data_IF_863314482712
#
_entry.id   IF_863314482712
#
_cell.length_a   1.000
_cell.length_b   1.000
_cell.length_c   1.000
_cell.angle_alpha   90.00
_cell.angle_beta   90.00
_cell.angle_gamma   90.00
#
_symmetry.space_group_name_H-M   'P 1'
#
loop_
_entity.id
_entity.type
_entity.pdbx_description
1 polymer ?
#
# COMPACT_ATOMS: atom_id res chain seq x y z
N UNK A 1 33.36 18.92 -17.07
CA UNK A 1 33.79 18.55 -15.95
C UNK A 1 33.03 17.25 -15.55
N UNK A 2 33.67 16.27 -15.54
CA UNK A 2 33.49 14.98 -14.65
C UNK A 2 32.79 14.96 -13.12
N UNK A 3 31.76 15.35 -12.78
CA UNK A 3 31.19 15.71 -11.89
C UNK A 3 31.17 14.21 -11.12
N UNK A 4 32.17 14.15 -9.88
CA UNK A 4 32.10 13.08 -9.32
C UNK A 4 31.21 12.68 -8.07
N UNK A 5 29.97 12.48 -8.51
CA UNK A 5 28.53 11.94 -7.84
C UNK A 5 28.84 11.22 -6.83
N UNK A 6 28.94 11.79 -5.33
CA UNK A 6 28.65 10.97 -4.41
C UNK A 6 27.43 9.85 -4.91
N UNK A 7 27.73 8.99 -4.82
CA UNK A 7 26.42 7.82 -5.24
C UNK A 7 25.94 7.52 -4.00
N UNK A 8 25.29 8.76 -3.09
CA UNK A 8 23.96 8.43 -1.88
C UNK A 8 23.06 7.38 -2.48
N UNK A 9 23.44 5.95 -2.72
CA UNK A 9 22.33 4.52 -2.92
C UNK A 9 21.45 5.09 -1.99
N UNK A 10 20.35 5.73 -2.58
CA UNK A 10 18.76 6.18 -2.27
C UNK A 10 17.99 4.70 -1.12
N UNK A 11 18.60 4.57 0.01
CA UNK A 11 17.81 4.20 0.90
C UNK A 11 16.91 4.33 1.21
N UNK A 12 16.07 5.53 0.96
CA UNK A 12 15.02 6.00 1.24
C UNK A 12 13.89 4.95 0.58
N UNK A 13 13.47 4.71 -0.14
CA UNK A 13 12.23 4.07 -1.33
C UNK A 13 12.10 2.37 -0.90
N UNK A 14 13.18 2.07 -0.18
CA UNK A 14 12.66 0.13 0.14
C UNK A 14 11.96 0.26 1.40
N UNK A 15 12.12 1.15 2.38
CA UNK A 15 11.64 0.71 3.70
C UNK A 15 10.52 1.87 3.76
N UNK A 16 10.54 2.88 3.26
CA UNK A 16 9.51 4.29 3.32
C UNK A 16 8.46 3.85 2.93
N UNK A 17 7.91 3.24 1.83
CA UNK A 17 6.72 2.70 1.29
C UNK A 17 6.05 2.21 1.91
N UNK A 18 4.68 2.63 2.31
CA UNK A 18 3.42 2.36 2.87
C UNK A 18 3.42 0.45 2.63
N UNK A 19 3.86 -0.27 3.78
CA UNK A 19 2.96 -1.75 3.93
C UNK A 19 2.60 -2.03 4.71
N UNK A 20 1.46 -1.08 5.27
CA UNK A 20 0.35 -1.40 5.81
C UNK A 20 -0.35 0.21 5.67
N UNK A 21 -1.18 0.71 4.96
CA UNK A 21 -1.89 1.79 4.61
C UNK A 21 -3.33 1.87 4.80
N UNK A 22 -3.91 2.84 5.39
CA UNK A 22 -5.51 3.15 5.26
C UNK A 22 -6.13 1.87 5.52
N UNK A 23 -6.80 1.40 6.46
CA UNK A 23 -7.34 0.46 7.02
C UNK A 23 -6.96 -1.05 6.45
N UNK A 24 -5.56 -1.10 6.03
CA UNK A 24 -5.03 -2.00 5.57
C UNK A 24 -5.28 -2.59 3.97
N UNK A 25 -5.69 -1.68 3.02
CA UNK A 25 -6.08 -1.59 1.50
C UNK A 25 -4.75 -1.08 1.00
N UNK A 26 -3.94 -0.01 0.88
CA UNK A 26 -2.84 0.73 0.23
C UNK A 26 -2.02 -0.83 0.60
N UNK A 27 -1.46 -0.96 -0.75
CA UNK A 27 0.03 -1.59 -1.05
C UNK A 27 1.36 -1.20 -1.15
N UNK A 28 1.62 -1.41 -2.57
CA UNK A 28 2.47 -0.64 -2.94
C UNK A 28 3.33 1.07 -2.42
N UNK A 29 2.33 1.33 -2.42
CA UNK A 29 2.24 2.85 -2.37
C UNK A 29 2.29 4.04 -3.50
N UNK A 30 2.48 2.90 -4.46
CA UNK A 30 2.83 3.50 -6.13
C UNK A 30 3.94 4.52 -6.18
N UNK A 31 5.33 4.00 -5.72
CA UNK A 31 6.49 4.42 -5.70
C UNK A 31 6.86 4.96 -7.83
N UNK A 32 6.93 5.83 -7.88
CA UNK A 32 7.25 6.10 -8.99
C UNK A 32 8.97 6.78 -8.65
N UNK A 33 9.77 6.79 -7.91
CA UNK A 33 11.36 7.15 -7.87
C UNK A 33 12.10 6.84 -8.56
N UNK A 34 11.63 5.74 -9.25
CA UNK A 34 13.22 4.91 -10.30
C UNK A 34 12.82 6.14 -11.41
N UNK A 35 11.90 6.58 -12.28
CA UNK A 35 11.81 7.66 -13.09
C UNK A 35 12.89 8.96 -12.80
N UNK A 36 12.96 9.11 -11.86
CA UNK A 36 13.99 9.96 -11.25
C UNK A 36 15.20 9.43 -10.79
N UNK A 37 16.00 8.20 -11.13
CA UNK A 37 17.37 7.87 -11.21
C UNK A 37 18.09 8.05 -12.25
N UNK A 38 19.52 7.82 -11.75
CA UNK A 38 20.58 7.97 -13.21
C UNK A 38 20.88 6.42 -13.65
N UNK A 39 20.47 6.69 -15.05
CA UNK A 39 20.82 5.31 -16.10
C UNK A 39 19.79 4.51 -16.00
N UNK A 40 20.47 3.01 -16.80
CA UNK A 40 19.66 2.41 -17.04
C UNK A 40 19.39 1.27 -15.57
N UNK A 41 18.10 0.70 -15.17
CA UNK A 41 17.62 -0.03 -14.24
C UNK A 41 16.69 -1.10 -14.35
N UNK A 42 16.89 -1.97 -13.59
CA UNK A 42 15.98 -2.97 -13.18
C UNK A 42 15.94 -3.35 -11.98
N UNK A 43 14.67 -2.69 -11.32
CA UNK A 43 14.27 -3.20 -9.93
C UNK A 43 13.51 -4.15 -9.96
N UNK A 44 13.54 -4.92 -8.56
CA UNK A 44 13.14 -5.54 -8.04
C UNK A 44 12.64 -5.80 -6.69
N UNK A 45 11.47 -5.48 -6.16
CA UNK A 45 11.22 -5.27 -4.37
C UNK A 45 9.76 -6.72 -4.43
N UNK A 46 10.09 -7.49 -3.29
CA UNK A 46 9.27 -8.41 -2.91
C UNK A 46 9.18 -8.67 -1.60
N UNK A 47 7.71 -8.47 -1.15
CA UNK A 47 7.33 -7.96 0.38
C UNK A 47 6.60 -9.24 1.16
N UNK A 48 7.00 -9.32 2.14
CA UNK A 48 6.08 -10.55 2.91
C UNK A 48 5.72 -9.92 3.72
N UNK A 49 4.23 -9.87 4.25
CA UNK A 49 3.40 -9.76 5.47
C UNK A 49 2.75 -10.13 6.53
N UNK A 50 3.29 -10.48 7.96
CA UNK A 50 2.90 -11.20 8.69
C UNK A 50 1.79 -10.54 9.82
N UNK A 51 0.80 -9.92 9.54
CA UNK A 51 -0.37 -9.51 10.15
C UNK A 51 -0.47 -10.98 11.48
N UNK A 52 -0.33 -10.44 12.94
CA UNK A 52 -0.99 -11.04 13.80
C UNK A 52 -1.92 -9.81 14.66
N UNK A 53 -3.18 -10.33 14.04
CA UNK A 53 -4.61 -9.33 14.57
C UNK A 53 -5.76 -10.25 15.46
N UNK A 54 -5.66 -10.15 16.27
CA UNK A 54 -6.65 -10.50 17.33
C UNK A 54 -7.87 -9.67 18.12
N UNK A 55 -8.59 -10.48 18.50
CA UNK A 55 -9.41 -9.61 19.69
C UNK A 55 -10.04 -10.51 20.48
N UNK A 56 -10.84 -9.63 21.42
CA UNK A 56 -12.29 -10.42 22.07
C UNK A 56 -12.94 -9.72 22.05
N UNK A 57 -13.90 -10.96 22.21
CA UNK A 57 -15.81 -10.56 21.95
C UNK A 57 -16.33 -9.96 23.08
N UNK A 58 -17.39 -8.96 23.38
CA UNK A 58 -18.25 -8.62 23.66
C UNK A 58 -18.47 -9.77 24.61
N UNK A 59 -18.65 -9.19 26.03
CA UNK A 59 -19.37 -10.63 27.26
C UNK A 59 -20.83 -11.18 26.69
N UNK A 60 -21.57 -10.04 26.26
CA UNK A 60 -23.15 -9.97 25.71
C UNK A 60 -23.13 -11.32 24.75
N UNK A 61 -21.97 -12.06 24.00
CA UNK A 61 -22.43 -13.04 23.12
C UNK A 61 -21.06 -14.06 23.64
N UNK A 62 -21.05 -14.26 24.95
CA UNK A 62 -19.92 -15.55 25.63
C UNK A 62 -18.92 -14.75 25.75
N UNK A 63 -18.07 -13.96 25.41
CA UNK A 63 -16.83 -13.04 25.31
C UNK A 63 -15.85 -14.24 24.26
N UNK A 64 -14.55 -14.42 24.85
CA UNK A 64 -13.44 -15.04 23.99
C UNK A 64 -13.00 -14.77 23.18
N UNK A 65 -11.52 -15.25 22.55
CA UNK A 65 -10.65 -14.88 21.35
C UNK A 65 -11.57 -14.88 20.44
N UNK A 66 -11.19 -13.86 19.49
CA UNK A 66 -11.68 -13.95 17.92
C UNK A 66 -11.15 -15.01 16.65
N UNK A 67 -9.49 -15.13 17.38
CA UNK A 67 -8.51 -15.77 16.59
C UNK A 67 -8.09 -14.91 15.60
N UNK A 68 -7.42 -15.81 14.51
CA UNK A 68 -6.53 -14.26 13.72
C UNK A 68 -7.24 -14.13 12.63
N UNK A 69 -7.39 -12.77 12.08
CA UNK A 69 -8.13 -11.89 11.32
C UNK A 69 -7.90 -11.70 9.94
N UNK A 70 -6.55 -11.32 9.85
CA UNK A 70 -5.85 -10.96 9.01
C UNK A 70 -4.64 -12.36 8.59
N UNK A 71 -5.27 -12.85 7.48
CA UNK A 71 -4.27 -13.41 6.39
C UNK A 71 -2.64 -13.42 6.28
N UNK A 72 -1.76 -13.83 6.03
CA UNK A 72 -0.42 -13.47 5.59
C UNK A 72 -0.70 -13.31 4.19
N UNK A 73 0.44 -12.24 3.32
CA UNK A 73 0.19 -11.53 2.19
C UNK A 73 1.26 -11.16 1.83
N UNK A 74 1.78 -11.29 0.20
CA UNK A 74 3.19 -10.79 -0.19
C UNK A 74 2.49 -9.78 -1.68
N UNK A 75 3.43 -9.35 -1.75
CA UNK A 75 3.53 -8.83 -3.69
C UNK A 75 4.53 -8.67 -3.78
N UNK A 76 5.03 -8.31 -5.21
CA UNK A 76 6.42 -8.27 -6.02
C UNK A 76 6.13 -6.54 -6.63
N UNK A 77 6.76 -5.68 -6.35
CA UNK A 77 7.25 -4.98 -7.46
C UNK A 77 8.30 -5.38 -8.38
N UNK A 78 8.06 -4.83 -9.67
CA UNK A 78 9.36 -4.45 -10.69
C UNK A 78 8.94 -3.55 -11.44
N UNK A 79 10.34 -2.87 -11.69
CA UNK A 79 10.45 -1.47 -12.31
C UNK A 79 11.67 -1.56 -13.26
N UNK A 80 11.45 -1.32 -14.57
CA UNK A 80 12.34 -0.94 -15.59
C UNK A 80 12.51 0.32 -15.88
N UNK A 81 13.91 1.43 -16.28
CA UNK A 81 13.84 2.20 -16.69
C UNK A 81 15.27 2.70 -17.39
N UNK A 82 14.85 3.10 -18.48
CA UNK A 82 15.94 3.51 -19.69
C UNK A 82 16.39 4.98 -19.82
N UNK A 83 17.55 5.62 -19.80
CA UNK A 83 17.53 6.94 -20.41
C UNK A 83 17.55 6.95 -21.95
N UNK A 84 16.54 7.65 -22.31
CA UNK A 84 16.45 8.19 -23.77
C UNK A 84 17.59 8.80 -24.25
N UNK A 85 17.60 10.74 -23.39
CA UNK A 85 18.30 11.41 -23.66
C UNK A 85 18.89 11.83 -22.26
N UNK A 86 20.14 12.97 -22.22
CA UNK A 86 20.53 13.47 -21.01
C UNK A 86 19.47 14.02 -20.71
N UNK A 87 18.13 14.35 -20.66
CA UNK A 87 17.39 15.24 -20.53
C UNK A 87 15.87 14.41 -19.98
N UNK A 88 15.63 13.33 -21.32
CA UNK A 88 14.51 12.32 -20.93
C UNK A 88 14.78 10.82 -20.65
N UNK A 89 13.81 10.38 -19.80
CA UNK A 89 13.70 9.08 -19.52
C UNK A 89 12.25 8.65 -19.99
N UNK A 90 12.64 7.07 -19.52
CA UNK A 90 11.28 6.18 -20.30
C UNK A 90 11.12 5.12 -18.44
N UNK A 91 10.37 4.91 -18.32
CA UNK A 91 9.95 3.86 -17.37
C UNK A 91 8.53 2.59 -17.27
N UNK A 92 8.71 1.63 -17.14
CA UNK A 92 7.75 0.34 -16.44
C UNK A 92 7.70 0.51 -15.22
N UNK A 93 6.49 0.39 -14.53
CA UNK A 93 6.50 -0.18 -13.36
C UNK A 93 5.15 -1.00 -13.16
N UNK A 94 5.49 -2.47 -12.76
CA UNK A 94 4.76 -3.29 -12.24
C UNK A 94 4.18 -3.28 -11.13
N UNK A 95 3.32 -2.99 -10.37
CA UNK A 95 2.98 -2.98 -8.84
C UNK A 95 1.47 -3.90 -8.50
N UNK A 96 1.40 -3.84 -6.86
CA UNK A 96 -0.10 -4.00 -6.70
C UNK A 96 -0.27 -2.84 -5.83
N UNK A 97 -1.08 -1.64 -6.33
CA UNK A 97 -1.30 -0.42 -5.53
C UNK A 97 -2.46 -0.79 -4.35
N UNK A 98 -3.20 -1.41 -4.40
CA UNK A 98 -4.15 -1.81 -3.48
C UNK A 98 -4.21 -3.55 -3.44
N UNK A 99 -4.97 -3.44 -2.38
CA UNK A 99 -5.68 -5.06 -1.71
C UNK A 99 -5.46 -5.36 -0.68
N UNK A 100 -6.57 -5.93 -0.09
CA UNK A 100 -7.32 -6.12 1.08
C UNK A 100 -7.34 -7.83 1.18
N UNK A 101 -7.41 -8.10 2.54
CA UNK A 101 -7.84 -9.83 2.71
C UNK A 101 -8.04 -9.56 4.30
N UNK A 102 -9.26 -10.64 4.55
CA UNK A 102 -9.99 -10.87 5.79
C UNK A 102 -10.30 -12.03 5.71
N UNK A 103 -9.79 -12.73 7.07
CA UNK A 103 -10.62 -14.02 7.55
C UNK A 103 -10.16 -14.20 8.60
N UNK A 104 -11.70 -14.35 9.10
CA UNK A 104 -11.66 -14.87 10.64
C UNK A 104 -12.14 -16.00 10.69
N UNK A 105 -11.15 -16.84 10.89
CA UNK A 105 -10.99 -18.09 11.77
C UNK A 105 -11.46 -18.23 12.98
N UNK A 106 -12.02 -19.80 13.23
CA UNK A 106 -13.20 -19.70 14.45
C UNK A 106 -12.16 -19.93 15.76
N UNK A 107 -12.72 -18.88 16.31
CA UNK A 107 -12.18 -18.45 17.90
C UNK A 107 -12.58 -19.10 18.78
N UNK A 108 -12.63 -19.78 19.93
CA UNK A 108 -12.53 -20.23 20.99
C UNK A 108 -14.53 -20.38 21.44
N UNK A 109 -15.06 -19.48 21.37
CA UNK A 109 -16.51 -19.32 21.36
C UNK A 109 -17.40 -19.44 20.17
N UNK A 110 -18.20 -20.32 19.75
CA UNK A 110 -18.65 -20.42 18.94
C UNK A 110 -19.89 -19.35 18.09
N UNK A 111 -20.23 -18.39 18.00
CA UNK A 111 -20.99 -17.62 17.32
C UNK A 111 -20.10 -16.53 16.89
N UNK A 112 -19.86 -15.81 15.94
CA UNK A 112 -19.30 -14.49 15.71
C UNK A 112 -19.25 -14.13 14.68
N UNK A 113 -18.00 -13.77 13.87
CA UNK A 113 -17.36 -12.85 12.71
C UNK A 113 -16.70 -14.38 12.26
N UNK A 114 -16.92 -15.72 12.57
CA UNK A 114 -16.43 -16.32 11.71
C UNK A 114 -17.14 -17.50 10.15
N UNK A 115 -15.91 -17.50 9.74
CA UNK A 115 -16.47 -18.16 7.93
C UNK A 115 -16.69 -16.62 7.08
N UNK A 116 -16.53 -15.51 7.92
CA UNK A 116 -16.09 -14.12 7.60
C UNK A 116 -14.94 -14.14 6.21
N UNK A 117 -15.23 -14.03 5.61
CA UNK A 117 -13.66 -13.64 4.20
C UNK A 117 -14.02 -12.38 3.43
N UNK A 118 -13.02 -12.05 3.09
CA UNK A 118 -13.07 -10.62 1.67
C UNK A 118 -11.78 -10.72 1.39
N UNK A 119 -11.55 -10.58 0.40
CA UNK A 119 -10.34 -9.93 -0.55
C UNK A 119 -10.77 -9.13 -1.47
N UNK A 120 -9.54 -8.41 -1.96
CA UNK A 120 -9.48 -7.38 -3.34
C UNK A 120 -8.04 -7.45 -3.44
N UNK A 121 -7.97 -7.46 -4.63
CA UNK A 121 -6.77 -7.93 -5.18
C UNK A 121 -6.93 -6.69 -6.37
N UNK A 122 -5.68 -5.82 -6.41
CA UNK A 122 -5.42 -5.26 -7.81
C UNK A 122 -3.93 -5.16 -8.27
N UNK A 123 -3.45 -5.16 -9.63
CA UNK A 123 -2.42 -5.13 -10.33
C UNK A 123 -2.42 -4.10 -10.94
N UNK A 124 -1.07 -3.21 -11.20
CA UNK A 124 -1.53 -2.02 -12.07
C UNK A 124 -0.14 -2.14 -13.17
N UNK A 125 -0.31 -1.93 -14.18
CA UNK A 125 1.26 -1.45 -15.06
C UNK A 125 1.30 -0.23 -15.31
N UNK A 126 2.07 0.65 -15.06
CA UNK A 126 2.50 1.89 -15.28
C UNK A 126 3.97 2.47 -16.30
N UNK A 127 3.02 2.93 -17.49
CA UNK A 127 4.20 3.63 -18.37
C UNK A 127 4.37 4.82 -18.07
N UNK A 128 5.74 5.21 -17.64
CA UNK A 128 5.67 6.77 -17.64
C UNK A 128 7.17 7.39 -18.44
N UNK A 129 7.15 8.51 -18.84
CA UNK A 129 8.56 9.50 -19.26
C UNK A 129 8.79 10.81 -18.37
N UNK A 130 9.69 10.82 -18.07
CA UNK A 130 10.43 12.07 -17.46
C UNK A 130 10.93 12.90 -18.52
N UNK A 131 11.37 14.27 -18.23
CA UNK A 131 11.72 15.44 -19.11
C UNK A 131 12.48 16.38 -17.91
N UNK A 132 13.73 16.57 -17.94
CA UNK A 132 14.13 17.85 -17.82
C UNK A 132 14.05 19.05 -17.95
N UNK A 133 12.80 19.62 -17.63
CA UNK A 133 12.80 21.53 -17.89
C UNK A 133 13.66 22.09 -17.96
N UNK A 134 14.20 22.02 -16.26
CA UNK A 134 15.67 23.12 -16.25
C UNK A 134 16.52 21.99 -15.23
N UNK A 135 17.94 22.68 -15.14
CA UNK A 135 19.43 22.15 -14.06
C UNK A 135 18.22 21.35 -13.25
N UNK A 136 17.40 21.60 -12.23
CA UNK A 136 17.13 21.59 -11.39
C UNK A 136 15.68 20.90 -11.11
N UNK A 137 15.44 20.89 -12.08
CA UNK A 137 13.40 20.86 -12.34
C UNK A 137 13.18 19.52 -13.33
N UNK A 138 12.60 18.30 -12.88
CA UNK A 138 12.53 17.41 -13.69
C UNK A 138 10.73 17.33 -13.57
N UNK A 139 10.16 17.13 -14.44
CA UNK A 139 8.83 16.79 -15.13
C UNK A 139 8.31 15.07 -15.43
N UNK A 140 7.63 14.61 -14.37
CA UNK A 140 7.20 12.99 -15.71
C UNK A 140 5.84 13.11 -15.22
N UNK A 141 5.04 11.85 -15.74
CA UNK A 141 3.93 11.23 -15.88
C UNK A 141 3.68 10.26 -17.08
N UNK A 142 2.46 9.76 -16.90
CA UNK A 142 2.53 8.54 -17.62
C UNK A 142 1.06 8.05 -17.54
N UNK A 143 0.38 6.99 -18.02
CA UNK A 143 -0.53 6.28 -18.17
C UNK A 143 -0.29 4.93 -17.37
N UNK A 144 -1.51 4.05 -16.50
CA UNK A 144 -1.58 3.64 -15.96
C UNK A 144 -2.89 2.79 -16.23
N UNK A 145 -2.64 1.31 -16.41
CA UNK A 145 -3.66 -0.06 -16.87
C UNK A 145 -3.73 -0.50 -15.49
N UNK A 146 -4.88 -0.72 -14.77
CA UNK A 146 -5.14 -1.32 -13.26
C UNK A 146 -6.25 -1.69 -13.41
N UNK A 147 -6.15 -3.05 -12.70
CA UNK A 147 -7.04 -4.19 -12.73
C UNK A 147 -7.28 -4.76 -11.34
N UNK A 148 -8.90 -4.44 -11.02
CA UNK A 148 -9.25 -4.85 -9.70
C UNK A 148 -10.38 -6.10 -10.18
N UNK A 149 -9.95 -6.79 -8.80
CA UNK A 149 -11.40 -7.79 -8.88
C UNK A 149 -11.40 -8.19 -6.99
N UNK A 150 -12.79 -8.56 -6.83
CA UNK A 150 -13.10 -8.59 -5.15
C UNK A 150 -13.94 -10.23 -4.94
N UNK A 151 -13.98 -11.04 -3.92
CA UNK A 151 -14.77 -11.96 -3.37
C UNK A 151 -14.82 -11.51 -1.49
N UNK A 152 -16.21 -12.02 -1.58
CA UNK A 152 -16.29 -11.81 0.06
C UNK A 152 -17.50 -13.45 -0.04
N UNK A 153 -17.18 -13.58 1.24
CA UNK A 153 -18.04 -14.44 1.93
C UNK A 153 -18.44 -13.58 3.69
N UNK A 154 -20.14 -13.83 3.76
CA UNK A 154 -20.53 -13.09 5.04
C UNK A 154 -21.78 -13.73 5.20
N UNK A 155 -21.53 -14.93 5.93
CA UNK A 155 -22.00 -16.42 6.43
C UNK A 155 -23.49 -14.81 7.52
N UNK A 156 -23.02 -13.82 8.76
CA UNK A 156 -23.93 -13.13 9.00
C UNK A 156 -25.24 -12.63 8.48
N UNK A 157 -25.07 -12.19 7.58
CA UNK A 157 -25.89 -11.83 6.32
C UNK A 157 -26.58 -13.32 5.37
N UNK A 158 -27.60 -14.02 5.72
CA UNK A 158 -28.28 -15.32 5.57
C UNK A 158 -26.88 -15.83 3.81
N UNK A 159 -25.75 -16.37 5.03
CA UNK A 159 -24.84 -16.92 3.94
C UNK A 159 -24.65 -16.18 2.67
N UNK A 160 -24.73 -14.61 3.00
CA UNK A 160 -24.02 -14.10 1.95
C UNK A 160 -22.91 -14.17 0.82
N UNK A 161 -22.49 -14.06 -0.50
CA UNK A 161 -21.73 -13.97 -1.17
C UNK A 161 -21.36 -13.08 -2.31
N UNK A 162 -20.36 -12.92 -2.52
CA UNK A 162 -19.92 -11.77 -3.69
C UNK A 162 -18.46 -12.85 -4.47
N UNK A 163 -19.12 -12.50 -5.76
CA UNK A 163 -17.43 -12.86 -6.64
C UNK A 163 -17.85 -11.56 -7.83
N UNK A 164 -16.94 -11.67 -8.32
CA UNK A 164 -16.78 -10.46 -9.70
C UNK A 164 -15.61 -10.88 -10.63
N UNK A 165 -16.06 -10.55 -11.74
CA UNK A 165 -14.75 -10.58 -12.42
C UNK A 165 -13.68 -9.50 -12.31
N UNK A 166 -12.50 -9.59 -12.96
CA UNK A 166 -11.15 -8.55 -13.32
C UNK A 166 -11.79 -7.90 -14.44
N UNK A 167 -11.94 -6.37 -13.79
CA UNK A 167 -11.98 -5.38 -14.59
C UNK A 167 -10.95 -4.76 -14.71
N UNK A 168 -10.37 -4.31 -15.97
CA UNK A 168 -9.33 -3.07 -16.46
C UNK A 168 -9.97 -2.39 -16.64
N UNK A 169 -9.24 -1.18 -15.90
CA UNK A 169 -9.44 0.68 -16.24
C UNK A 169 -8.51 1.25 -16.38
N UNK A 170 -8.23 2.61 -17.43
CA UNK A 170 -7.16 3.35 -17.32
C UNK A 170 -7.24 4.45 -16.58
N UNK A 171 -6.03 4.55 -16.14
CA UNK A 171 -5.63 6.09 -15.04
C UNK A 171 -4.50 6.60 -15.54
N UNK A 172 -3.96 8.08 -15.17
CA UNK A 172 -2.66 8.68 -15.21
C UNK A 172 -2.23 9.41 -14.28
N UNK A 173 -1.13 9.18 -14.37
CA UNK A 173 -0.02 10.29 -12.63
C UNK A 173 0.59 11.51 -13.61
N UNK A 174 0.83 12.59 -12.75
CA UNK A 174 2.00 13.27 -13.02
C UNK A 174 2.65 14.04 -11.81
N UNK A 175 3.64 14.50 -12.15
CA UNK A 175 4.51 14.69 -10.89
C UNK A 175 5.78 15.66 -11.35
N UNK A 176 6.41 16.26 -10.58
CA UNK A 176 7.31 17.36 -10.85
C UNK A 176 8.48 17.06 -9.72
N UNK A 177 9.34 17.54 -9.91
CA UNK A 177 10.72 17.20 -8.70
C UNK A 177 11.64 18.00 -8.76
N UNK A 178 12.13 18.50 -7.66
CA UNK A 178 13.19 19.50 -7.33
C UNK A 178 14.36 19.14 -7.01
N UNK A 179 15.57 19.05 -7.66
CA UNK A 179 16.76 18.39 -6.98
C UNK A 179 18.18 19.47 -6.97
N UNK A 180 18.91 18.83 -5.80
CA UNK A 180 20.07 19.68 -5.65
C UNK A 180 20.96 18.32 -5.27
N UNK A 181 21.94 18.09 -6.12
CA UNK A 181 22.71 17.04 -6.42
C UNK A 181 23.68 17.10 -5.41
N UNK A 182 24.19 18.54 -5.11
CA UNK A 182 25.47 18.95 -3.69
C UNK A 182 25.45 18.54 -2.58
N UNK A 183 23.93 18.23 -2.23
CA UNK A 183 23.39 18.06 -1.03
C UNK A 183 22.92 17.15 -0.82
N UNK A 184 22.51 16.36 -2.22
CA UNK A 184 21.46 15.19 -2.27
C UNK A 184 20.24 14.88 -2.29
N UNK A 185 20.01 16.55 -2.30
CA UNK A 185 18.65 17.08 -2.31
C UNK A 185 17.56 16.80 -3.08
N UNK A 186 16.36 16.21 -2.95
CA UNK A 186 15.32 15.71 -4.11
C UNK A 186 14.01 16.06 -3.26
N UNK A 187 12.91 16.59 -4.06
CA UNK A 187 11.71 17.05 -3.51
C UNK A 187 10.86 16.49 -4.75
N UNK A 188 10.17 15.38 -4.47
CA UNK A 188 9.10 15.28 -5.54
C UNK A 188 7.83 14.90 -5.08
N UNK A 189 6.98 15.86 -6.03
CA UNK A 189 5.09 15.40 -5.95
C UNK A 189 4.61 15.08 -7.23
N UNK A 190 3.46 13.82 -6.43
CA UNK A 190 3.57 12.83 -7.79
C UNK A 190 1.72 13.13 -7.12
N UNK A 191 1.01 12.96 -8.73
CA UNK A 191 -0.62 13.12 -8.26
C UNK A 191 -1.10 11.46 -9.07
N UNK A 192 -1.55 11.05 -8.33
CA UNK A 192 -2.47 10.18 -9.27
C UNK A 192 -4.13 9.64 -8.83
N UNK A 193 -4.04 10.06 -10.55
CA UNK A 193 -6.33 9.81 -10.87
C UNK A 193 -6.53 9.16 -10.26
N UNK A 194 -7.98 9.39 -9.42
CA UNK A 194 -8.50 7.96 -9.59
C UNK A 194 -9.35 7.33 -10.69
N UNK A 195 -9.08 5.88 -10.57
CA UNK A 195 -9.88 5.14 -11.45
C UNK A 195 -10.89 3.98 -11.44
N UNK A 196 -12.36 4.27 -11.71
CA UNK A 196 -13.31 3.91 -11.92
C UNK A 196 -13.05 2.38 -12.54
N UNK A 197 -13.61 1.36 -11.80
CA UNK A 197 -13.85 0.16 -11.99
C UNK A 197 -15.36 -0.47 -12.06
N UNK A 198 -15.89 -1.31 -13.27
CA UNK A 198 -17.35 -1.24 -13.53
C UNK A 198 -17.17 -3.00 -13.37
N UNK A 199 -17.51 -3.58 -12.00
CA UNK A 199 -17.20 -5.25 -11.83
C UNK A 199 -18.28 -5.66 -12.48
N UNK A 200 -18.87 -6.61 -13.11
CA UNK A 200 -19.41 -8.36 -13.17
C UNK A 200 -19.49 -8.62 -12.05
N UNK A 201 -21.01 -8.33 -11.26
CA UNK A 201 -20.71 -9.19 -10.29
C UNK A 201 -21.80 -10.26 -9.60
N UNK A 202 -21.61 -11.61 -9.31
CA UNK A 202 -22.59 -12.05 -8.89
C UNK A 202 -22.41 -12.20 -7.39
N UNK A 203 -23.89 -12.08 -6.80
CA UNK A 203 -24.15 -12.12 -5.42
C UNK A 203 -25.02 -13.26 -5.07
N UNK A 204 -24.84 -14.46 -4.00
CA UNK A 204 -25.62 -14.74 -3.48
C UNK A 204 -26.41 -14.39 -1.99
N UNK A 205 -27.06 -15.19 -1.48
CA UNK A 205 -27.70 -15.78 -0.38
C UNK A 205 -28.26 -17.07 0.20
N UNK A 206 -27.53 -17.57 0.70
CA UNK A 206 -27.70 -19.43 0.63
C UNK A 206 -27.11 -19.94 -0.72
N UNK A 207 -28.63 -20.60 -1.15
CA UNK A 207 -28.16 -21.45 -2.45
C UNK A 207 -28.40 -20.50 -3.23
N UNK A 208 -29.26 -18.85 -3.37
CA UNK A 208 -29.25 -18.46 -4.54
C UNK A 208 -28.02 -17.44 -4.95
N UNK A 209 -27.42 -17.74 -6.15
CA UNK A 209 -26.70 -16.84 -6.76
C UNK A 209 -27.26 -16.74 -8.00
N UNK A 210 -27.03 -15.38 -8.25
CA UNK A 210 -27.93 -14.72 -9.26
C UNK A 210 -26.62 -13.28 -9.63
N UNK A 211 -26.93 -12.89 -11.34
CA UNK A 211 -25.69 -11.75 -11.73
C UNK A 211 -26.58 -10.95 -11.19
N UNK A 212 -25.90 -9.50 -10.38
CA UNK A 212 -26.51 -8.68 -9.78
C UNK A 212 -25.66 -7.26 -10.75
N UNK A 213 -26.54 -5.94 -10.56
CA UNK A 213 -26.30 -4.95 -11.59
C UNK A 213 -24.79 -4.59 -11.11
N UNK A 214 -24.03 -3.98 -11.86
CA UNK A 214 -22.26 -4.08 -12.03
C UNK A 214 -21.79 -3.39 -10.96
N UNK A 215 -21.02 -3.48 -10.14
CA UNK A 215 -20.62 -3.19 -9.14
C UNK A 215 -19.48 -2.13 -9.40
N UNK A 216 -20.26 -0.52 -9.52
CA UNK A 216 -19.14 0.16 -9.79
C UNK A 216 -18.26 0.62 -8.48
N UNK A 217 -16.83 0.65 -8.46
CA UNK A 217 -15.79 1.43 -7.36
C UNK A 217 -14.96 2.25 -8.12
N UNK A 218 -14.36 3.04 -7.26
CA UNK A 218 -13.53 3.78 -7.57
C UNK A 218 -12.25 3.61 -6.92
N UNK A 219 -10.70 3.07 -7.22
CA UNK A 219 -9.66 3.52 -6.91
C UNK A 219 -9.32 5.22 -6.20
N UNK A 220 -8.92 5.41 -5.25
CA UNK A 220 -8.90 7.02 -4.52
C UNK A 220 -7.89 7.76 -5.34
N UNK A 221 -7.86 8.87 -5.67
CA UNK A 221 -6.84 9.89 -5.84
C UNK A 221 -6.14 10.03 -4.73
N UNK A 222 -4.51 10.19 -5.51
CA UNK A 222 -3.91 10.50 -4.15
C UNK A 222 -2.61 11.36 -4.63
N UNK A 223 -2.01 11.60 -3.67
CA UNK A 223 -0.90 12.79 -3.65
C UNK A 223 0.43 12.45 -2.56
N UNK A 224 1.47 11.75 -3.66
CA UNK A 224 2.60 11.35 -2.54
C UNK A 224 3.31 12.43 -2.85
N UNK A 225 4.09 13.03 -1.66
CA UNK A 225 5.58 13.87 -1.55
C UNK A 225 6.77 13.02 -1.03
N UNK A 226 7.42 13.17 -1.81
CA UNK A 226 8.37 12.45 -0.92
C UNK A 226 9.78 13.42 -1.18
N UNK A 227 10.77 13.07 -0.26
CA UNK A 227 11.72 14.27 0.34
C UNK A 227 13.02 13.31 0.36
N UNK A 228 14.45 13.63 -0.17
CA UNK A 228 15.62 13.38 0.27
C UNK A 228 16.50 14.68 0.70
N UNK A 229 17.17 14.39 1.84
CA UNK A 229 18.69 15.39 1.71
C UNK A 229 19.73 14.98 2.82
N UNK A 230 21.15 15.14 2.28
CA UNK A 230 22.37 15.21 3.26
C UNK A 230 22.41 16.02 3.91
N UNK A 231 22.01 15.68 5.40
CA UNK A 231 22.17 16.44 6.57
C UNK A 231 23.87 16.35 6.84
N UNK A 232 24.61 15.16 6.84
CA UNK A 232 25.99 15.26 7.38
C UNK A 232 26.38 14.64 6.19
N UNK A 233 28.12 14.27 6.47
CA UNK A 233 28.85 13.52 5.65
C UNK A 233 28.45 12.18 5.92
N UNK A 234 27.83 11.42 4.47
CA UNK A 234 27.45 10.00 4.20
C UNK A 234 26.32 9.93 5.50
N UNK A 235 25.79 10.62 5.76
CA UNK A 235 24.09 10.55 6.40
C UNK A 235 23.32 11.47 5.48
N UNK A 236 22.00 10.55 5.44
CA UNK A 236 20.81 11.08 4.07
C UNK A 236 19.57 11.25 5.14
N UNK A 237 18.61 12.03 5.58
CA UNK A 237 17.50 12.30 5.83
C UNK A 237 16.22 12.03 4.92
N UNK A 238 15.66 11.07 5.06
CA UNK A 238 14.38 11.34 3.91
C UNK A 238 12.75 10.63 3.98
N UNK A 239 12.27 11.12 3.89
CA UNK A 239 10.80 10.95 4.22
C UNK A 239 9.61 10.96 2.93
N UNK A 240 8.50 10.66 3.64
CA UNK A 240 7.50 10.58 2.30
C UNK A 240 5.83 11.01 3.11
N UNK A 241 5.07 11.78 2.91
CA UNK A 241 3.85 12.05 3.10
C UNK A 241 2.81 11.49 1.77
N UNK A 242 1.77 10.48 2.25
CA UNK A 242 1.15 10.37 1.02
C UNK A 242 -0.41 10.47 1.82
N UNK A 243 -1.34 11.33 1.04
CA UNK A 243 -2.63 11.36 1.13
C UNK A 243 -3.12 10.70 0.08
N UNK A 244 -4.55 9.69 0.15
CA UNK A 244 -5.30 9.26 -0.28
C UNK A 244 -6.96 9.68 -0.18
N UNK A 245 -7.79 9.86 -1.01
CA UNK A 245 -8.73 10.34 -0.95
C UNK A 245 -9.93 8.86 -0.58
N UNK A 246 -9.47 8.45 0.33
CA UNK A 246 -10.20 6.62 0.71
C UNK A 246 -12.17 6.82 0.68
N UNK A 247 -11.65 8.12 0.80
CA UNK A 247 -13.62 8.41 1.17
C UNK A 247 -14.58 8.01 -0.29
N UNK A 248 -13.46 8.63 -1.17
CA UNK A 248 -13.87 7.88 -2.74
C UNK A 248 -14.39 6.02 -3.01
N UNK A 249 -13.63 5.81 -2.58
CA UNK A 249 -13.72 4.17 -2.55
C UNK A 249 -14.81 3.26 -1.33
N UNK A 250 -16.14 3.03 -1.94
CA UNK A 250 -17.02 2.10 -1.56
C UNK A 250 -17.55 0.98 -2.25
N UNK A 251 -17.31 -0.02 -1.39
CA UNK A 251 -18.51 -1.48 -1.73
C UNK A 251 -19.26 -1.07 -1.81
N UNK A 252 -20.30 -0.99 -2.78
CA UNK A 252 -22.05 -0.94 -2.26
C UNK A 252 -22.81 -2.01 -3.60
N UNK A 253 -22.67 -3.21 -3.64
CA UNK A 253 -23.31 -4.50 -4.46
C UNK A 253 -24.65 -3.82 -3.80
N UNK A 254 -25.25 -4.43 -5.29
CA UNK A 254 -26.71 -3.69 -4.75
C UNK A 254 -27.82 -4.67 -4.05
N UNK A 255 -27.77 -6.02 -4.49
CA UNK A 255 -28.24 -6.78 -3.30
C UNK A 255 -27.87 -7.33 -1.63
N UNK A 256 -26.56 -7.04 -1.73
CA UNK A 256 -26.23 -6.56 -0.07
C UNK A 256 -26.88 -5.29 0.23
N UNK A 257 -26.76 -4.09 -0.53
CA UNK A 257 -27.24 -2.95 -0.17
C UNK A 257 -29.03 -3.21 0.66
N UNK A 258 -29.69 -3.69 -0.26
CA UNK A 258 -30.81 -3.70 -0.17
C UNK A 258 -31.12 -4.82 0.59
N UNK A 259 -30.60 -5.68 1.27
CA UNK A 259 -31.03 -6.89 2.24
C UNK A 259 -30.10 -5.88 3.56
N UNK A 260 -29.13 -4.98 3.53
CA UNK A 260 -28.65 -4.41 5.27
C UNK A 260 -28.70 -3.01 5.03
N UNK A 261 -28.65 -2.38 4.12
CA UNK A 261 -29.37 -0.64 4.25
C UNK A 261 -27.85 -0.11 4.38
N UNK A 262 -26.97 -0.68 3.75
CA UNK A 262 -25.58 0.16 3.84
C UNK A 262 -24.81 -0.49 2.92
N UNK A 263 -23.67 0.27 2.34
CA UNK A 263 -22.48 -0.63 1.98
C UNK A 263 -22.06 -1.74 1.94
N UNK A 264 -21.30 -2.67 2.21
CA UNK A 264 -20.32 -3.61 2.15
C UNK A 264 -18.94 -2.90 2.69
N UNK A 265 -18.31 -1.87 2.39
CA UNK A 265 -17.36 -1.18 2.97
C UNK A 265 -17.02 -0.04 2.15
N UNK A 266 -16.84 1.14 3.40
CA UNK A 266 -16.91 2.40 2.81
C UNK A 266 -15.86 2.76 3.73
N UNK A 267 -14.92 3.88 3.83
CA UNK A 267 -14.06 4.93 4.36
C UNK A 267 -14.94 6.37 4.45
N UNK A 268 -14.89 6.64 5.92
CA UNK A 268 -15.45 7.94 6.56
C UNK A 268 -13.94 8.98 6.41
N UNK A 269 -13.27 8.73 6.45
CA UNK A 269 -11.36 9.79 6.64
C UNK A 269 -11.05 9.48 5.28
N UNK A 270 -9.92 10.52 4.98
CA UNK A 270 -9.40 10.37 4.26
C UNK A 270 -7.82 10.32 4.71
N UNK A 271 -7.59 9.01 5.46
CA UNK A 271 -6.34 9.30 6.23
C UNK A 271 -4.83 9.68 5.60
N UNK A 272 -4.02 10.22 6.00
CA UNK A 272 -2.64 10.40 5.72
C UNK A 272 -1.03 10.02 6.47
N UNK A 273 -0.34 9.21 5.61
CA UNK A 273 0.24 8.76 5.99
C UNK A 273 2.09 9.41 5.93
N UNK A 274 2.59 9.26 7.21
CA UNK A 274 3.76 10.01 7.12
C UNK A 274 4.87 9.13 7.36
N UNK A 275 5.94 9.31 6.90
CA UNK A 275 7.18 8.25 6.61
C UNK A 275 8.32 9.32 7.05
N UNK A 276 9.52 8.65 7.63
CA UNK A 276 10.90 9.74 8.02
C UNK A 276 12.00 8.23 8.58
N UNK A 277 13.18 8.35 7.09
CA UNK A 277 14.30 8.06 8.18
C UNK A 277 15.45 8.31 7.80
N UNK A 278 16.19 7.87 8.33
CA UNK A 278 18.07 7.92 8.27
C UNK A 278 18.12 7.41 7.75
N UNK A 279 19.40 7.54 6.67
CA UNK A 279 19.97 6.51 6.05
C UNK A 279 21.74 7.00 6.03
N UNK A 280 22.27 6.18 6.53
CA UNK A 280 24.10 6.32 6.87
C UNK A 280 24.84 4.94 6.11
N UNK A 281 26.01 5.45 5.27
CA UNK A 281 27.03 4.98 4.56
C UNK A 281 27.84 4.31 5.30
N UNK A 282 28.19 3.12 5.81
CA UNK A 282 28.78 2.23 6.57
C UNK A 282 30.43 2.53 5.88
N UNK A 283 30.32 1.85 4.49
CA UNK A 283 31.35 1.49 4.04
C UNK A 283 31.26 1.99 2.47
N UNK A 284 32.55 1.89 1.76
CA UNK A 284 31.65 2.06 0.33
C UNK A 284 30.59 1.01 -0.60
N UNK A 285 30.64 -0.04 -0.03
CA UNK A 285 29.44 -0.92 -0.15
C UNK A 285 28.59 -0.94 0.39
N UNK A 286 28.55 -0.92 2.06
CA UNK A 286 27.44 -1.17 3.16
C UNK A 286 26.88 0.28 3.27
N UNK A 287 25.64 0.06 3.49
CA UNK A 287 24.74 1.50 4.30
C UNK A 287 23.48 0.55 4.68
N UNK A 288 23.00 1.63 6.04
CA UNK A 288 21.95 1.26 7.01
C UNK A 288 21.01 2.38 6.88
N UNK A 289 19.64 1.84 6.84
CA UNK A 289 18.71 3.03 7.24
C UNK A 289 18.16 2.29 8.24
N UNK A 290 17.61 3.55 9.13
CA UNK A 290 16.72 3.38 10.09
C UNK A 290 15.41 4.26 9.54
N UNK A 291 14.20 3.76 9.92
CA UNK A 291 12.61 4.44 9.56
C UNK A 291 11.76 4.26 10.83
N UNK A 292 11.01 5.55 10.66
CA UNK A 292 9.74 5.37 11.26
C UNK A 292 8.66 5.78 10.56
N UNK A 293 7.37 5.73 10.72
CA UNK A 293 5.70 5.65 9.80
C UNK A 293 5.12 5.51 10.72
N UNK A 294 3.71 6.30 10.45
CA UNK A 294 2.70 6.99 11.11
C UNK A 294 1.35 6.53 10.13
N UNK A 295 -0.02 6.17 10.32
CA UNK A 295 -1.12 6.78 9.92
C UNK A 295 -1.96 6.66 11.01
N UNK A 296 -2.78 7.89 11.30
CA UNK A 296 -3.55 8.27 12.62
C UNK A 296 -5.14 7.22 11.59
N UNK A 297 -5.40 6.82 13.15
CA UNK A 297 -6.89 6.19 13.36
C UNK A 297 -7.78 7.09 12.72
N UNK A 298 -8.71 6.57 12.16
CA UNK A 298 -10.14 7.26 11.68
C UNK A 298 -10.97 7.28 13.18
N UNK A 299 -11.04 6.53 14.30
CA UNK A 299 -11.16 6.58 15.72
C UNK A 299 -12.71 6.14 16.07
N UNK A 300 -13.09 5.77 14.56
CA UNK A 300 -14.90 5.06 14.43
C UNK A 300 -14.87 3.57 14.55
N UNK A 301 -16.10 3.20 15.15
CA UNK A 301 -15.99 1.74 15.40
C UNK A 301 -16.04 1.25 14.07
N UNK A 302 -15.29 -0.12 13.88
CA UNK A 302 -15.23 -0.48 12.66
C UNK A 302 -16.70 -2.02 12.33
N UNK A 303 -16.52 -2.17 11.27
CA UNK A 303 -17.36 -3.49 11.14
C UNK A 303 -16.27 -4.92 11.15
N UNK A 304 -16.83 -5.99 10.30
CA UNK A 304 -15.67 -7.27 10.09
C UNK A 304 -15.24 -7.54 9.23
N UNK A 305 -15.11 -5.93 8.14
CA UNK A 305 -14.77 -6.59 6.84
C UNK A 305 -13.57 -5.33 7.15
N UNK A 306 -13.02 -4.52 8.34
CA UNK A 306 -11.92 -4.13 8.43
C UNK A 306 -11.65 -4.09 10.01
N UNK A 307 -10.99 -4.95 10.52
CA UNK A 307 -10.48 -5.08 11.80
C UNK A 307 -9.36 -4.27 12.41
N UNK A 308 -8.82 -3.08 11.61
CA UNK A 308 -7.55 -2.27 12.26
C UNK A 308 -7.91 -0.41 12.06
N UNK A 309 -7.37 0.35 12.61
CA UNK A 309 -7.29 1.26 12.67
C UNK A 309 -6.33 2.22 12.39
N UNK A 310 -5.57 2.26 11.65
CA UNK A 310 -4.26 3.04 11.76
C UNK A 310 -2.93 2.18 12.24
N UNK A 311 -2.12 2.56 12.76
CA UNK A 311 -0.69 2.09 12.97
C UNK A 311 0.10 3.06 12.97
N UNK A 312 1.23 2.52 13.50
CA UNK A 312 2.83 2.81 13.69
C UNK A 312 4.00 1.98 13.32
N UNK A 313 4.67 2.33 12.57
CA UNK A 313 5.91 1.66 12.32
C UNK A 313 7.50 1.82 12.76
N UNK A 314 8.49 0.93 13.16
CA UNK A 314 9.72 1.39 13.00
C UNK A 314 10.10 0.26 12.23
N UNK A 315 11.44 0.57 11.48
CA UNK A 315 12.10 0.06 10.11
C UNK A 315 13.05 -0.10 10.53
N UNK A 316 14.65 -1.66 10.27
CA UNK A 316 15.04 -1.26 9.93
C UNK A 316 16.11 -1.92 8.31
N UNK A 317 17.20 -1.39 7.60
CA UNK A 317 17.58 -1.73 5.93
C UNK A 317 19.23 -1.75 6.41
N UNK A 318 19.22 -2.39 5.52
CA UNK A 318 20.90 -2.52 5.01
C UNK A 318 20.60 -3.29 3.63
N UNK A 319 21.47 -2.30 3.17
CA UNK A 319 21.83 -2.32 1.54
C UNK A 319 23.88 -2.80 1.42
N UNK A 320 23.29 -3.32 0.71
CA UNK A 320 24.97 -3.76 -0.14
C UNK A 320 24.87 -3.40 -1.56
N UNK A 321 26.23 -2.25 -2.01
CA UNK A 321 25.97 -2.04 -3.37
C UNK A 321 27.66 -2.32 -4.11
N UNK A 322 27.02 -2.92 -4.99
CA UNK A 322 27.92 -3.24 -5.78
C UNK A 322 28.33 -2.64 -6.88
N UNK A 323 29.19 -2.94 -8.00
CA UNK A 323 29.35 -2.29 -9.06
C UNK A 323 28.13 -1.90 -10.15
N UNK A 324 27.11 -3.05 -10.25
CA UNK A 324 25.95 -2.99 -10.82
C UNK A 324 25.21 -3.56 -10.47
N UNK A 325 25.11 -4.18 -9.10
CA UNK A 325 23.81 -4.72 -8.42
C UNK A 325 23.56 -3.90 -7.11
N UNK A 326 22.68 -4.03 -6.59
CA UNK A 326 22.42 -2.96 -5.26
C UNK A 326 21.05 -4.51 -4.68
N UNK A 327 21.34 -4.67 -3.16
CA UNK A 327 20.79 -5.57 -2.41
C UNK A 327 19.99 -4.98 -1.10
N UNK A 328 18.58 -4.90 -0.91
CA UNK A 328 18.47 -4.53 -0.03
C UNK A 328 17.54 -5.24 0.94
N UNK A 329 18.11 -5.68 1.96
CA UNK A 329 16.71 -6.37 3.04
C UNK A 329 16.27 -4.97 4.00
N UNK A 330 15.68 -5.43 4.29
CA UNK A 330 14.17 -4.56 5.19
C UNK A 330 13.42 -5.53 5.81
N UNK A 331 13.53 -5.04 7.37
CA UNK A 331 12.63 -5.51 7.70
C UNK A 331 11.72 -4.29 8.94
N UNK A 332 10.52 -4.44 9.42
CA UNK A 332 9.96 -3.54 10.17
C UNK A 332 8.81 -4.06 10.86
N UNK A 333 8.25 -3.75 12.12
CA UNK A 333 7.70 -4.21 13.29
C UNK A 333 6.65 -2.93 12.88
N UNK A 334 5.09 -3.44 13.30
CA UNK A 334 4.65 -2.30 12.77
C UNK A 334 3.29 -2.47 14.09
N UNK A 335 3.31 -1.62 14.38
CA UNK A 335 1.85 -1.64 15.87
C UNK A 335 0.33 -1.37 15.74
N UNK A 336 -0.20 -2.20 14.89
CA UNK A 336 -1.28 -1.44 14.47
C UNK A 336 -2.77 -1.15 15.50
N UNK A 337 -3.07 -0.21 14.80
CA UNK A 337 -3.99 0.67 15.95
C UNK A 337 -5.23 -0.01 16.40
N UNK A 338 -5.51 0.05 17.59
CA UNK A 338 -7.03 -0.55 18.38
C UNK A 338 -8.36 -0.13 17.83
N UNK A 339 -9.01 -0.90 17.43
CA UNK A 339 -10.56 -1.08 16.89
C UNK A 339 -11.63 -1.31 17.62
N UNK A 340 -12.21 -1.04 17.72
CA UNK A 340 -13.78 -1.57 18.91
C UNK A 340 -14.63 -1.98 16.97
N UNK A 341 -14.83 -3.47 17.21
CA UNK A 341 -15.89 -3.69 16.37
C UNK A 341 -17.21 -3.92 16.44
N UNK A 342 -18.18 -3.58 15.72
CA UNK A 342 -19.83 -3.61 15.60
C UNK A 342 -20.44 -4.20 14.56
N UNK A 343 -21.65 -5.14 14.68
CA UNK A 343 -22.07 -5.74 13.57
C UNK A 343 -23.71 -6.30 14.13
N UNK A 344 -24.74 -5.37 14.76
CA UNK A 344 -25.41 -5.67 15.28
C UNK A 344 -25.12 -5.73 16.63
N UNK A 345 -25.59 -7.09 17.69
CA UNK A 345 -25.63 -7.43 19.00
C UNK A 345 -23.58 -8.06 18.65
N UNK A 346 -23.57 -7.95 17.92
CA UNK A 346 -22.20 -8.77 17.62
C UNK A 346 -20.72 -7.52 17.79
N UNK A 347 -20.55 -7.82 19.29
CA UNK A 347 -19.17 -7.30 19.31
C UNK A 347 -17.68 -7.89 19.22
N UNK A 348 -16.72 -6.96 18.90
CA UNK A 348 -14.66 -7.14 19.55
C UNK A 348 -14.23 -5.98 19.59
N UNK A 349 -13.44 -5.98 20.09
CA UNK A 349 -12.30 -5.12 20.89
C UNK A 349 -11.01 -6.14 20.49
N UNK A 350 -10.57 -4.93 19.37
CA UNK A 350 -8.93 -5.22 18.52
C UNK A 350 -7.67 -4.60 19.60
N UNK A 351 -7.57 -5.47 20.15
CA UNK A 351 -6.00 -4.39 21.12
C UNK A 351 -4.77 -5.10 20.77
N UNK A 352 -3.94 -4.42 21.05
CA UNK A 352 -2.45 -5.07 21.05
C UNK A 352 -1.56 -5.52 19.79
N UNK A 353 -2.57 -5.39 18.55
CA UNK A 353 -1.99 -5.78 17.26
C UNK A 353 -0.82 -5.79 16.42
N UNK A 354 0.17 -6.49 16.13
CA UNK A 354 1.29 -6.45 15.11
C UNK A 354 1.22 -7.33 13.79
N UNK A 355 2.23 -6.57 13.10
CA UNK A 355 2.75 -7.08 11.64
C UNK A 355 3.98 -6.95 11.85
N UNK A 356 4.64 -8.27 11.05
CA UNK A 356 6.15 -7.79 10.88
C UNK A 356 6.06 -8.40 9.55
N UNK A 357 6.87 -7.29 9.23
CA UNK A 357 7.13 -7.31 7.33
C UNK A 357 8.31 -7.66 6.84
N UNK A 358 8.82 -7.90 6.31
CA UNK A 358 10.28 -8.56 5.45
C UNK A 358 10.21 -7.91 3.98
N UNK A 359 11.18 -7.53 3.37
CA UNK A 359 11.37 -6.78 2.10
C UNK A 359 12.67 -6.92 1.58
N UNK A 360 13.18 -7.65 0.27
CA UNK A 360 13.92 -7.83 -0.15
C UNK A 360 14.21 -6.84 -1.96
N UNK A 361 14.94 -5.83 -1.81
CA UNK A 361 14.89 -5.26 -3.25
C UNK A 361 16.15 -5.67 -3.85
N UNK A 362 16.17 -6.28 -5.05
CA UNK A 362 17.44 -6.11 -6.02
C UNK A 362 17.53 -4.80 -7.06
N UNK A 363 18.26 -4.20 -7.12
CA UNK A 363 18.45 -3.38 -8.05
C UNK A 363 19.62 -3.60 -9.09
N UNK A 364 19.85 -3.26 -10.13
CA UNK A 364 20.40 -3.78 -11.57
C UNK A 364 20.78 -2.27 -12.27
N UNK A 365 21.97 -2.35 -12.65
CA UNK A 365 22.49 -1.06 -13.18
C UNK A 365 22.90 -1.86 -14.69
N UNK A 366 22.61 -1.40 -15.68
CA UNK A 366 23.27 -2.15 -17.20
C UNK A 366 23.34 -0.75 -17.89
#
# INVERSE_FOLDING_TARGET
>A
MKRTLISVVVLGTVIGSSLVQAGGFDRSGQDTSIILKEGNLLEVLSVSVNPKVTGKYGAAIGGGNTGETLPNYSYTTMAFKTDISDEASIAVIQDSPYGAKVGWTSGTVGASFSGINAEIKSSATTVLGSYGVADNITVYGGLKSQSVSATVANPLVNGYTLTTNTDSSMGYLIGAAIEKPEIAMRVALTYHAKIKHDLAAIEAFGASALPSAPLSLYTPEAFNLDFQTGIAANTLLFGSVRYAKWKQFMVSPTRYVGAVGKPLKEFTQNPTTYSIGLGRKLTDQWSGALTYGTESAEGVAGGPMGPTDGYSKIGLGVTYTGDKATVTLGVQKIDVGNIDLAAGILTAKMTGNTALVTAVKVGYKF
#
